data_IF_298554853375
#
_entry.id   IF_298554853375
#
_cell.length_a   1.000
_cell.length_b   1.000
_cell.length_c   1.000
_cell.angle_alpha   90.00
_cell.angle_beta   90.00
_cell.angle_gamma   90.00
#
_symmetry.space_group_name_H-M   'P 1'
#
loop_
_entity.id
_entity.type
_entity.pdbx_description
1 polymer ?
#
# COMPACT_ATOMS: atom_id res chain seq x y z
N UNK A 1 57.41 10.74 26.65
CA UNK A 1 57.05 9.75 26.81
C UNK A 1 55.45 9.27 26.27
N UNK A 2 54.91 9.07 26.87
CA UNK A 2 53.31 9.10 27.02
C UNK A 2 52.58 9.54 25.57
N UNK A 3 52.92 11.24 25.37
CA UNK A 3 52.33 12.07 24.43
C UNK A 3 52.56 11.41 23.36
N UNK A 4 54.20 10.72 22.83
CA UNK A 4 54.81 10.24 21.81
C UNK A 4 53.99 8.77 21.15
N UNK A 5 53.96 7.57 22.25
CA UNK A 5 52.73 6.74 21.86
C UNK A 5 51.18 7.38 21.90
N UNK A 6 50.79 8.25 21.88
CA UNK A 6 49.50 8.54 21.91
C UNK A 6 49.52 9.16 20.44
N UNK A 7 50.41 9.55 20.00
CA UNK A 7 50.70 10.27 18.15
C UNK A 7 50.60 8.84 17.39
N UNK A 8 51.87 8.23 17.86
CA UNK A 8 52.34 6.57 17.31
C UNK A 8 50.62 6.08 17.30
N UNK A 9 49.86 5.45 18.20
CA UNK A 9 48.49 5.34 18.23
C UNK A 9 47.27 5.87 17.00
N UNK A 10 47.86 6.92 17.49
CA UNK A 10 46.47 8.19 16.49
C UNK A 10 46.90 7.65 14.67
N UNK A 11 48.89 7.57 14.40
CA UNK A 11 48.86 7.71 13.07
C UNK A 11 49.02 6.07 13.08
N UNK A 12 48.86 4.91 13.63
CA UNK A 12 48.42 3.41 13.51
C UNK A 12 46.83 3.20 12.79
N UNK A 13 46.25 4.24 13.40
CA UNK A 13 44.90 4.04 12.79
C UNK A 13 43.86 4.94 11.43
N UNK A 14 44.81 5.57 11.34
CA UNK A 14 45.03 6.10 10.07
C UNK A 14 45.36 4.70 8.73
N UNK A 15 45.89 3.89 8.75
CA UNK A 15 46.14 3.09 8.18
C UNK A 15 45.34 2.05 7.59
N UNK A 16 44.29 1.89 8.19
CA UNK A 16 42.97 1.01 8.05
C UNK A 16 42.07 1.96 6.92
N UNK A 17 42.91 2.27 5.91
CA UNK A 17 41.80 2.23 4.34
C UNK A 17 41.28 0.41 4.31
N UNK A 18 39.69 0.93 4.60
CA UNK A 18 39.08 -0.63 3.96
C UNK A 18 39.53 -0.60 2.67
N UNK A 19 40.19 -1.57 2.01
CA UNK A 19 40.53 -1.94 0.84
C UNK A 19 39.02 -2.77 -0.03
N UNK A 20 38.49 -2.14 -1.13
CA UNK A 20 37.24 -2.46 -1.60
C UNK A 20 37.43 -2.81 -2.92
N UNK A 21 36.91 -4.00 -3.06
CA UNK A 21 36.84 -4.69 -4.91
C UNK A 21 35.06 -4.10 -5.28
N UNK A 22 35.03 -4.09 -6.45
CA UNK A 22 34.30 -3.61 -7.52
C UNK A 22 34.13 -5.07 -8.30
N UNK A 23 32.68 -5.93 -8.18
CA UNK A 23 32.86 -7.36 -8.52
C UNK A 23 31.27 -6.35 -9.84
N UNK A 24 31.63 -6.13 -10.92
CA UNK A 24 30.95 -6.34 -12.21
C UNK A 24 30.25 -7.44 -12.77
N UNK A 25 29.29 -7.50 -13.33
CA UNK A 25 28.40 -8.30 -14.06
C UNK A 25 27.54 -8.15 -14.96
N UNK A 26 27.13 -8.95 -16.03
CA UNK A 26 25.80 -8.90 -16.65
C UNK A 26 25.02 -9.61 -16.63
N UNK A 27 23.67 -9.73 -16.56
CA UNK A 27 22.69 -11.14 -16.03
C UNK A 27 21.90 -11.24 -17.42
N UNK A 28 22.10 -12.18 -18.03
CA UNK A 28 21.35 -12.28 -19.66
C UNK A 28 20.62 -13.78 -19.19
N UNK A 29 19.65 -14.16 -19.94
CA UNK A 29 18.57 -15.39 -20.25
C UNK A 29 19.55 -16.29 -21.35
N UNK A 30 19.06 -17.62 -20.89
CA UNK A 30 19.69 -18.50 -22.07
C UNK A 30 19.78 -18.09 -23.46
N UNK A 31 18.99 -16.87 -24.31
CA UNK A 31 19.00 -16.41 -25.07
C UNK A 31 19.94 -15.23 -25.39
N UNK A 32 20.37 -14.96 -24.50
CA UNK A 32 21.74 -13.91 -24.13
C UNK A 32 20.78 -12.64 -24.22
N UNK A 33 19.41 -12.39 -23.96
CA UNK A 33 18.64 -11.37 -23.97
C UNK A 33 19.22 -10.71 -21.82
N UNK A 34 19.16 -9.10 -22.11
CA UNK A 34 19.41 -8.84 -20.96
C UNK A 34 18.25 -9.11 -19.81
N UNK A 35 18.75 -9.52 -18.62
CA UNK A 35 17.94 -9.76 -17.39
C UNK A 35 17.65 -8.27 -16.54
N UNK A 36 17.02 -7.45 -16.73
CA UNK A 36 16.96 -6.23 -15.85
C UNK A 36 15.95 -6.65 -14.55
N UNK A 37 16.21 -5.47 -13.65
CA UNK A 37 15.68 -5.49 -12.25
C UNK A 37 15.77 -7.22 -11.66
N UNK A 38 17.19 -7.91 -11.56
CA UNK A 38 17.40 -9.27 -10.94
C UNK A 38 18.16 -8.69 -9.69
N UNK A 39 17.13 -9.08 -8.56
CA UNK A 39 18.42 -8.61 -7.03
C UNK A 39 19.80 -9.52 -7.22
N UNK A 40 20.77 -9.08 -7.23
CA UNK A 40 21.92 -9.71 -6.69
C UNK A 40 22.41 -9.53 -5.27
N UNK A 41 22.73 -10.11 -4.73
CA UNK A 41 22.87 -9.73 -3.11
C UNK A 41 24.70 -10.73 -3.03
N UNK A 42 25.97 -9.84 -2.73
CA UNK A 42 27.01 -10.36 -1.65
C UNK A 42 27.16 -10.99 -0.56
N UNK A 43 28.07 -11.60 -0.51
CA UNK A 43 28.20 -12.68 0.88
C UNK A 43 29.37 -12.69 0.61
N UNK A 44 30.28 -12.55 2.21
CA UNK A 44 31.24 -12.99 2.20
C UNK A 44 31.22 -14.12 3.73
N UNK A 45 32.60 -15.21 3.15
CA UNK A 45 32.37 -16.23 4.26
C UNK A 45 30.83 -17.26 4.28
N UNK A 46 30.54 -17.22 2.83
CA UNK A 46 29.25 -17.55 2.33
C UNK A 46 27.92 -17.36 3.13
N UNK A 47 28.39 -16.63 4.19
CA UNK A 47 26.86 -16.31 5.31
C UNK A 47 26.66 -14.92 5.39
N UNK A 48 27.49 -14.00 5.45
CA UNK A 48 27.57 -12.89 6.07
C UNK A 48 27.43 -11.55 4.78
N UNK A 49 26.20 -11.65 4.57
CA UNK A 49 25.51 -10.27 3.72
C UNK A 49 26.60 -9.20 3.94
N UNK A 50 26.93 -8.75 2.81
CA UNK A 50 28.03 -7.21 2.16
C UNK A 50 27.09 -6.02 1.69
N UNK A 51 26.31 -6.45 0.52
CA UNK A 51 25.66 -5.40 -0.15
C UNK A 51 24.91 -6.08 -1.19
N UNK A 52 23.63 -5.36 -1.64
CA UNK A 52 22.58 -5.89 -2.80
C UNK A 52 22.87 -4.77 -4.31
N UNK A 53 22.27 -4.95 -5.03
CA UNK A 53 22.37 -4.23 -6.17
C UNK A 53 21.23 -4.73 -7.18
N UNK A 54 20.60 -4.58 -8.50
CA UNK A 54 19.80 -4.78 -9.01
C UNK A 54 20.63 -4.25 -10.51
N UNK A 55 20.28 -5.77 -11.44
CA UNK A 55 20.55 -5.18 -12.56
C UNK A 55 19.59 -4.17 -13.29
N UNK A 56 20.61 -3.42 -14.34
CA UNK A 56 20.30 -2.15 -15.12
C UNK A 56 19.31 -2.58 -16.18
N UNK A 57 18.93 -1.79 -16.86
CA UNK A 57 17.85 -2.00 -18.25
C UNK A 57 18.97 -2.80 -19.52
N UNK A 58 20.54 -2.93 -19.31
CA UNK A 58 21.02 -3.57 -20.24
C UNK A 58 21.60 -5.22 -19.50
N UNK A 59 21.24 -5.36 -18.11
CA UNK A 59 21.43 -6.16 -17.29
C UNK A 59 23.00 -6.84 -16.52
N UNK A 60 23.46 -5.10 -16.43
CA UNK A 60 24.50 -4.92 -16.12
C UNK A 60 24.23 -4.73 -14.44
N UNK A 61 25.21 -5.32 -13.45
CA UNK A 61 25.30 -4.91 -12.29
C UNK A 61 26.67 -4.24 -11.62
N UNK A 62 26.77 -3.85 -10.37
CA UNK A 62 28.36 -3.78 -9.77
C UNK A 62 28.33 -3.36 -8.41
N UNK A 63 28.59 -4.04 -7.72
CA UNK A 63 28.89 -3.93 -5.93
C UNK A 63 29.98 -3.98 -5.95
N UNK A 64 30.09 -2.85 -4.33
CA UNK A 64 31.08 -2.81 -3.96
C UNK A 64 31.13 -3.49 -2.83
N UNK A 65 32.36 -4.27 -2.36
CA UNK A 65 32.42 -4.68 -1.13
C UNK A 65 34.01 -4.89 -0.94
N UNK A 66 34.08 -4.95 0.24
CA UNK A 66 35.67 -5.03 1.32
C UNK A 66 36.36 -6.45 1.07
N UNK A 67 37.38 -5.92 0.72
CA UNK A 67 38.40 -7.42 0.00
C UNK A 67 38.40 -8.23 1.09
N UNK A 68 38.09 -9.48 0.38
CA UNK A 68 37.81 -11.12 1.69
C UNK A 68 38.36 -11.93 1.09
N UNK A 69 39.58 -12.43 1.88
CA UNK A 69 40.48 -13.56 1.21
C UNK A 69 39.75 -15.22 0.83
N UNK A 70 38.38 -15.10 1.84
CA UNK A 70 37.32 -16.51 1.80
C UNK A 70 36.89 -16.10 0.31
N UNK A 71 36.45 -15.03 -0.44
CA UNK A 71 35.89 -14.70 -1.78
C UNK A 71 34.67 -14.30 -1.84
N UNK A 72 33.96 -13.81 -2.30
CA UNK A 72 32.82 -13.95 -2.52
C UNK A 72 31.72 -14.76 -3.16
N UNK A 73 30.23 -14.78 -2.41
CA UNK A 73 28.99 -16.02 -2.88
C UNK A 73 28.16 -14.14 -3.64
N UNK A 74 27.96 -14.43 -4.70
CA UNK A 74 26.93 -14.27 -5.19
C UNK A 74 25.68 -14.62 -5.22
N UNK A 75 24.72 -14.03 -5.07
CA UNK A 75 23.16 -14.74 -5.22
C UNK A 75 22.06 -13.76 -6.14
N UNK A 76 21.56 -14.58 -7.01
CA UNK A 76 20.95 -13.46 -7.66
C UNK A 76 19.65 -14.37 -7.93
N UNK A 77 18.84 -13.42 -7.64
CA UNK A 77 17.33 -13.90 -7.61
C UNK A 77 16.74 -12.87 -8.81
N UNK A 78 15.68 -13.57 -8.93
CA UNK A 78 14.34 -12.42 -10.60
C UNK A 78 13.47 -13.61 -10.85
N UNK A 79 12.52 -12.89 -10.86
CA UNK A 79 10.92 -13.81 -11.03
C UNK A 79 10.89 -14.62 -11.94
N UNK A 80 10.39 -15.60 -12.07
CA UNK A 80 10.66 -16.90 -13.41
C UNK A 80 11.76 -17.20 -13.69
N UNK A 81 12.88 -17.11 -12.67
CA UNK A 81 14.49 -17.76 -13.13
C UNK A 81 14.95 -18.29 -12.13
N UNK A 82 15.30 -19.62 -11.86
CA UNK A 82 16.46 -20.32 -11.01
C UNK A 82 17.01 -19.19 -10.55
N UNK A 83 17.19 -19.38 -8.52
CA UNK A 83 18.43 -18.66 -7.79
C UNK A 83 19.39 -19.26 -8.58
N UNK A 84 20.34 -18.32 -9.01
CA UNK A 84 21.78 -18.40 -9.21
C UNK A 84 22.46 -17.72 -8.02
N UNK A 85 23.70 -18.70 -7.55
CA UNK A 85 24.62 -18.47 -6.99
C UNK A 85 25.84 -18.70 -7.90
N UNK A 86 26.51 -18.17 -7.59
CA UNK A 86 27.77 -17.90 -8.15
C UNK A 86 29.14 -17.45 -7.22
N UNK A 87 30.19 -18.36 -7.00
CA UNK A 87 30.94 -18.21 -6.31
C UNK A 87 32.49 -17.34 -6.87
N UNK A 88 32.93 -16.69 -6.21
CA UNK A 88 34.46 -15.86 -6.55
C UNK A 88 35.00 -15.30 -6.30
N UNK A 89 36.69 -15.34 -6.19
CA UNK A 89 37.44 -14.59 -5.64
C UNK A 89 37.99 -13.76 -6.55
N UNK A 90 38.58 -12.67 -6.02
CA UNK A 90 39.11 -11.42 -6.68
C UNK A 90 39.91 -10.49 -5.28
N UNK A 91 41.00 -10.01 -5.89
CA UNK A 91 41.77 -9.31 -4.48
C UNK A 91 41.34 -7.66 -4.96
N UNK A 92 42.02 -6.79 -4.68
CA UNK A 92 42.06 -5.39 -4.89
C UNK A 92 41.67 -4.72 -6.19
N UNK A 93 40.43 -3.86 -6.27
CA UNK A 93 40.35 -3.12 -7.82
C UNK A 93 38.54 -3.21 -8.37
N UNK A 94 38.36 -3.82 -9.59
CA UNK A 94 37.59 -4.37 -10.39
C UNK A 94 38.01 -5.86 -10.46
N UNK A 95 37.16 -6.42 -10.18
CA UNK A 95 36.65 -7.96 -11.24
C UNK A 95 35.60 -8.01 -12.04
N UNK A 96 35.53 -8.43 -13.16
CA UNK A 96 34.70 -8.53 -14.55
C UNK A 96 34.07 -9.97 -14.13
N UNK A 97 32.70 -10.12 -14.76
CA UNK A 97 32.41 -11.86 -13.95
C UNK A 97 31.86 -11.93 -15.12
N UNK A 98 31.76 -11.08 -16.43
CA UNK A 98 31.00 -11.84 -17.67
C UNK A 98 29.65 -11.28 -17.89
N UNK A 99 29.43 -12.33 -18.33
CA UNK A 99 27.79 -12.70 -18.66
C UNK A 99 27.50 -13.88 -17.71
N UNK A 100 26.58 -13.49 -17.03
CA UNK A 100 26.21 -14.58 -16.17
C UNK A 100 24.64 -15.21 -16.54
N UNK A 101 24.53 -16.04 -17.06
CA UNK A 101 22.66 -16.95 -17.67
C UNK A 101 22.41 -17.33 -16.16
N UNK A 102 21.08 -16.89 -16.69
CA UNK A 102 19.96 -17.31 -15.46
C UNK A 102 19.56 -17.81 -16.20
N UNK A 103 19.04 -18.88 -15.54
CA UNK A 103 18.16 -20.02 -16.12
C UNK A 103 16.62 -19.93 -15.92
N UNK A 104 15.86 -20.06 -16.47
CA UNK A 104 14.44 -20.43 -16.08
C UNK A 104 13.65 -21.04 -15.91
N UNK A 105 13.31 -21.72 -14.43
CA UNK A 105 12.68 -22.15 -13.64
C UNK A 105 11.73 -21.88 -12.40
N UNK A 106 10.90 -22.91 -12.31
CA UNK A 106 10.10 -22.98 -11.25
C UNK A 106 10.10 -24.03 -10.31
N UNK A 107 11.35 -23.81 -9.13
CA UNK A 107 11.09 -24.51 -8.08
C UNK A 107 12.26 -23.85 -6.90
N UNK A 108 11.95 -23.99 -5.96
CA UNK A 108 12.69 -23.60 -4.64
C UNK A 108 13.58 -23.55 -4.14
N UNK A 109 14.06 -23.13 -3.34
CA UNK A 109 14.76 -22.57 -2.43
C UNK A 109 14.99 -22.52 -0.65
N UNK A 110 16.21 -22.72 0.05
CA UNK A 110 16.72 -23.68 1.37
C UNK A 110 17.68 -22.22 1.76
N UNK A 111 17.54 -21.78 2.95
CA UNK A 111 18.06 -20.87 4.00
C UNK A 111 19.16 -20.22 3.69
N UNK A 112 19.27 -18.47 4.12
CA UNK A 112 20.96 -18.07 4.64
C UNK A 112 20.62 -17.25 5.58
N UNK A 113 21.69 -17.00 6.89
CA UNK A 113 21.22 -15.92 7.02
C UNK A 113 22.35 -14.80 7.21
N UNK A 114 21.99 -13.59 7.34
CA UNK A 114 23.09 -12.05 6.97
C UNK A 114 22.88 -11.12 7.93
N UNK A 115 24.44 -10.05 7.92
CA UNK A 115 24.48 -9.13 8.56
C UNK A 115 25.47 -8.41 7.57
N UNK A 116 24.72 -7.36 6.99
CA UNK A 116 25.67 -6.20 6.39
C UNK A 116 24.65 -5.13 5.79
N UNK A 117 25.10 -4.16 5.50
CA UNK A 117 24.34 -2.68 4.52
C UNK A 117 22.96 -2.92 4.12
N UNK A 118 22.46 -2.72 4.75
CA UNK A 118 21.04 -3.13 3.93
C UNK A 118 20.11 -2.07 3.28
N UNK A 119 20.83 -1.43 2.12
CA UNK A 119 20.58 -0.01 2.28
C UNK A 119 22.03 0.05 0.75
N UNK A 120 21.04 0.32 -0.55
CA UNK A 120 21.52 0.77 -1.91
C UNK A 120 20.97 1.81 -2.63
N UNK A 121 21.47 2.77 -2.38
CA UNK A 121 20.82 3.73 -3.09
C UNK A 121 21.30 3.61 -4.78
N UNK A 122 19.93 3.92 -5.71
CA UNK A 122 20.44 4.17 -7.22
C UNK A 122 19.24 6.13 -7.61
N UNK A 123 19.63 6.03 -8.78
CA UNK A 123 19.86 7.33 -9.46
C UNK A 123 17.94 7.93 -8.85
N UNK A 124 17.10 6.94 -8.55
CA UNK A 124 15.61 7.01 -8.93
C UNK A 124 15.09 6.51 -7.39
N UNK A 125 15.70 5.56 -7.01
CA UNK A 125 15.41 5.00 -5.86
C UNK A 125 16.07 4.53 -4.97
N UNK A 126 16.23 4.01 -3.46
CA UNK A 126 16.94 3.57 -2.62
C UNK A 126 16.16 2.38 -1.98
N UNK A 127 17.06 1.05 -2.09
CA UNK A 127 16.44 -0.29 -2.04
C UNK A 127 17.17 -0.70 -0.54
N UNK A 128 16.20 -1.31 0.54
CA UNK A 128 16.21 -1.67 1.48
C UNK A 128 16.24 -3.04 1.53
N UNK A 129 17.18 -3.98 1.98
CA UNK A 129 17.28 -5.68 1.74
C UNK A 129 17.10 -5.79 3.25
N UNK A 130 15.77 -6.30 3.80
CA UNK A 130 15.54 -6.49 4.87
C UNK A 130 16.47 -7.89 6.03
N UNK A 131 17.10 -7.83 6.67
CA UNK A 131 17.32 -8.77 7.74
C UNK A 131 16.63 -9.96 7.81
N UNK A 132 17.08 -11.45 7.77
CA UNK A 132 16.31 -12.43 8.54
C UNK A 132 15.49 -11.85 9.62
N UNK A 133 16.29 -11.64 11.06
CA UNK A 133 15.84 -10.95 12.11
C UNK A 133 14.79 -9.93 12.18
N UNK A 134 15.04 -9.05 10.85
CA UNK A 134 13.46 -8.33 11.00
C UNK A 134 12.49 -8.96 10.11
N UNK A 135 12.25 -9.26 9.47
CA UNK A 135 11.60 -10.56 8.92
C UNK A 135 10.85 -11.60 9.85
N UNK A 136 11.56 -11.59 10.66
CA UNK A 136 11.14 -12.90 11.72
C UNK A 136 10.06 -12.17 13.00
N UNK A 137 10.71 -11.15 13.15
CA UNK A 137 10.06 -9.94 14.30
C UNK A 137 8.98 -9.70 13.85
N UNK A 138 8.18 -9.62 12.50
CA UNK A 138 7.43 -9.07 11.44
C UNK A 138 5.95 -10.23 11.67
N UNK A 139 5.48 -9.19 12.15
CA UNK A 139 3.53 -10.15 12.12
C UNK A 139 3.32 -9.95 10.47
N UNK A 140 3.71 -9.16 9.58
CA UNK A 140 2.82 -8.50 8.22
C UNK A 140 4.07 -7.66 7.47
N UNK A 141 3.59 -7.43 6.66
CA UNK A 141 3.96 -6.58 5.90
C UNK A 141 4.28 -5.07 6.30
N UNK A 142 3.26 -4.38 7.03
CA UNK A 142 3.38 -2.59 7.85
C UNK A 142 4.27 -3.37 9.01
N UNK A 143 4.38 -3.99 9.95
CA UNK A 143 5.59 -4.47 10.62
C UNK A 143 6.52 -4.80 9.76
N UNK A 144 6.74 -5.34 8.98
CA UNK A 144 8.08 -5.72 8.17
C UNK A 144 8.77 -4.60 8.03
N UNK A 145 8.44 -3.29 7.37
CA UNK A 145 8.81 -1.83 7.07
C UNK A 145 9.11 -1.49 8.29
N UNK A 146 8.33 -1.49 9.14
CA UNK A 146 8.52 -0.70 10.60
C UNK A 146 9.75 -0.99 10.70
N UNK A 147 10.02 -2.37 11.15
CA UNK A 147 11.24 -2.93 11.39
C UNK A 147 12.30 -2.60 10.62
N UNK A 148 12.09 -1.84 9.25
CA UNK A 148 13.17 -1.63 8.86
C UNK A 148 14.02 -0.17 8.94
N UNK A 149 12.87 0.88 10.06
CA UNK A 149 13.66 1.70 9.85
C UNK A 149 13.70 3.02 8.82
N UNK A 150 12.82 2.72 7.76
CA UNK A 150 13.28 3.83 6.94
C UNK A 150 13.69 4.95 7.10
N UNK A 151 14.83 5.96 6.72
CA UNK A 151 14.89 7.15 6.87
C UNK A 151 13.63 8.45 6.10
N UNK A 152 12.66 9.18 7.03
CA UNK A 152 11.84 9.88 6.79
C UNK A 152 11.02 9.31 5.94
N UNK A 153 10.16 7.69 6.45
CA UNK A 153 9.19 7.52 5.99
C UNK A 153 8.49 6.79 7.99
N UNK A 154 7.28 7.30 8.03
CA UNK A 154 6.48 6.90 9.38
C UNK A 154 5.80 5.64 8.94
N UNK A 155 5.94 5.09 10.02
CA UNK A 155 5.46 3.91 9.85
C UNK A 155 4.82 3.71 11.20
N UNK A 156 3.03 3.47 11.18
CA UNK A 156 2.20 2.96 12.28
C UNK A 156 1.49 1.52 12.11
N UNK A 157 1.75 0.71 12.57
CA UNK A 157 1.10 -0.98 11.94
C UNK A 157 -0.05 -0.96 12.51
N UNK A 158 -0.14 -0.18 13.72
CA UNK A 158 -1.72 -0.53 14.47
C UNK A 158 -2.68 0.32 13.42
N UNK A 159 -2.35 1.62 12.80
CA UNK A 159 -3.39 2.53 12.01
C UNK A 159 -3.04 2.21 10.71
N UNK A 160 -2.22 1.22 10.48
CA UNK A 160 -1.61 0.77 9.21
C UNK A 160 -1.36 2.07 7.67
N UNK A 161 -1.15 3.19 8.45
CA UNK A 161 -0.62 4.40 7.87
C UNK A 161 0.71 3.77 7.89
N UNK A 162 1.10 4.82 6.48
CA UNK A 162 2.60 4.68 6.16
C UNK A 162 2.67 5.93 4.96
N UNK A 163 3.44 7.28 5.76
CA UNK A 163 3.71 8.21 5.01
C UNK A 163 5.38 9.33 5.35
N UNK A 164 5.31 10.18 4.55
CA UNK A 164 6.62 10.82 4.86
C UNK A 164 6.23 12.53 5.23
N UNK A 165 6.77 13.33 5.24
CA UNK A 165 7.06 14.82 5.60
C UNK A 165 5.96 15.21 4.84
N UNK A 166 5.85 14.64 3.22
CA UNK A 166 5.10 15.29 1.96
C UNK A 166 3.69 14.57 2.00
N UNK A 167 3.48 13.95 2.63
CA UNK A 167 2.22 12.91 3.07
C UNK A 167 1.82 11.62 3.14
N UNK A 168 0.56 11.07 2.43
CA UNK A 168 0.62 9.87 2.13
C UNK A 168 1.93 8.83 1.11
N UNK A 169 1.68 8.10 1.62
CA UNK A 169 3.00 7.26 0.84
C UNK A 169 2.06 5.97 0.17
N UNK A 170 2.36 5.85 -1.52
CA UNK A 170 1.57 5.21 -2.35
C UNK A 170 2.45 3.76 -1.90
N UNK A 171 1.68 2.54 -2.13
CA UNK A 171 1.99 0.95 -1.39
C UNK A 171 1.95 0.13 -2.68
N UNK A 172 3.12 0.02 -3.08
CA UNK A 172 2.85 -1.06 -4.18
C UNK A 172 3.72 -3.05 -3.47
N UNK A 173 2.87 -3.53 -4.48
CA UNK A 173 3.67 -5.01 -4.26
C UNK A 173 3.87 -5.13 -5.53
N UNK A 174 5.56 -5.68 -6.25
CA UNK A 174 5.95 -6.12 -7.41
C UNK A 174 5.28 -5.08 -8.46
N UNK A 175 6.05 -3.72 -8.17
CA UNK A 175 4.95 -2.31 -9.19
C UNK A 175 3.76 -2.34 -9.34
N UNK A 176 2.71 -2.60 -8.80
CA UNK A 176 1.48 -3.18 -8.62
C UNK A 176 0.95 -1.84 -7.45
N UNK A 177 -0.20 -1.13 -8.00
CA UNK A 177 -0.64 -0.77 -6.57
C UNK A 177 -1.48 -1.75 -5.16
N UNK A 178 -1.39 -1.69 -4.71
CA UNK A 178 -1.62 -2.57 -3.36
C UNK A 178 -2.80 -1.81 -2.39
N UNK A 179 -3.58 -3.20 -1.98
CA UNK A 179 -4.47 -2.43 -0.89
C UNK A 179 -3.72 -2.53 0.28
N UNK A 180 -4.73 -2.03 1.62
CA UNK A 180 -4.19 -2.25 2.77
C UNK A 180 -4.37 -3.40 3.60
N UNK A 181 -5.76 -4.34 3.03
CA UNK A 181 -5.77 -5.52 3.03
C UNK A 181 -4.37 -6.55 2.78
N UNK A 182 -3.91 -6.15 1.33
CA UNK A 182 -2.94 -7.14 1.02
C UNK A 182 -1.59 -6.84 1.27
N UNK A 183 -0.87 -6.13 1.81
CA UNK A 183 -0.21 -5.43 3.00
C UNK A 183 -0.29 -5.89 4.28
N UNK A 184 -1.26 -5.79 4.67
CA UNK A 184 -1.81 -6.79 6.44
C UNK A 184 -1.47 -7.99 5.89
N UNK A 185 -1.86 -8.50 4.65
CA UNK A 185 -1.99 -10.18 4.97
C UNK A 185 -0.62 -10.70 4.18
N UNK A 186 0.51 -10.00 3.45
CA UNK A 186 1.75 -10.22 3.36
C UNK A 186 2.65 -11.17 4.33
N UNK A 187 3.10 -12.15 3.83
CA UNK A 187 4.25 -12.93 4.34
C UNK A 187 5.42 -12.01 4.48
N UNK A 188 5.73 -11.48 5.19
CA UNK A 188 7.28 -11.08 5.79
C UNK A 188 8.07 -11.58 5.09
N UNK A 189 8.60 -12.94 5.39
CA UNK A 189 9.36 -13.93 4.62
C UNK A 189 9.95 -14.41 3.33
N UNK A 190 8.14 -13.72 2.45
CA UNK A 190 8.68 -13.44 1.30
C UNK A 190 8.55 -12.02 0.01
N UNK A 191 9.57 -10.94 1.78
CA UNK A 191 10.30 -9.92 1.05
C UNK A 191 11.35 -10.20 0.85
N UNK A 192 11.37 -10.17 -0.22
CA UNK A 192 13.31 -9.86 -1.47
C UNK A 192 13.71 -8.71 -0.67
N UNK A 193 13.38 -7.55 -1.22
CA UNK A 193 13.55 -6.40 -0.78
C UNK A 193 12.32 -5.23 -0.68
N UNK A 194 12.75 -4.44 -0.31
CA UNK A 194 11.63 -2.81 -0.65
C UNK A 194 12.75 -1.67 -1.81
N UNK A 195 11.72 -1.62 -2.43
CA UNK A 195 12.22 -0.14 -2.84
C UNK A 195 11.28 0.84 -2.56
N UNK A 196 12.02 2.00 -2.54
CA UNK A 196 11.47 3.04 -1.63
C UNK A 196 11.90 4.45 -2.72
N UNK A 197 10.98 5.30 -2.90
CA UNK A 197 11.10 6.23 -4.26
C UNK A 197 10.53 7.49 -2.76
N UNK A 198 11.07 8.25 -2.73
CA UNK A 198 10.91 9.37 -1.96
C UNK A 198 10.72 10.58 -3.00
N UNK A 199 10.65 10.68 -3.98
CA UNK A 199 10.16 11.36 -5.04
C UNK A 199 10.31 10.82 -6.32
N UNK A 200 9.36 11.36 -7.08
CA UNK A 200 8.54 10.94 -8.28
C UNK A 200 9.07 9.45 -8.56
N UNK A 201 8.03 8.73 -8.85
CA UNK A 201 8.09 7.06 -9.32
C UNK A 201 7.66 7.70 -10.93
N UNK A 202 7.89 6.52 -11.77
CA UNK A 202 7.86 6.69 -13.24
C UNK A 202 6.19 7.01 -13.74
N UNK A 203 5.82 5.27 -12.84
CA UNK A 203 4.41 5.11 -13.06
C UNK A 203 3.57 5.65 -12.17
N UNK A 204 4.05 6.04 -11.24
CA UNK A 204 2.33 7.14 -10.35
C UNK A 204 3.55 8.73 -10.00
N UNK A 205 3.52 9.55 -10.70
CA UNK A 205 4.12 10.57 -10.77
C UNK A 205 3.22 12.24 -9.86
N UNK A 206 1.79 11.28 -9.40
CA UNK A 206 1.39 12.15 -8.59
C UNK A 206 1.48 12.13 -7.24
N UNK A 207 2.15 10.51 -6.97
CA UNK A 207 2.38 9.88 -5.84
C UNK A 207 3.78 10.81 -5.25
N UNK A 208 3.15 11.33 -3.94
CA UNK A 208 4.51 11.80 -2.75
C UNK A 208 5.36 10.98 -2.83
N UNK A 209 5.52 9.94 -2.93
CA UNK A 209 6.40 8.87 -2.13
C UNK A 209 5.62 7.75 -2.50
N UNK A 210 6.91 6.55 -2.91
CA UNK A 210 6.29 5.04 -3.05
C UNK A 210 6.91 4.24 -2.55
N UNK A 211 6.24 3.02 -1.76
CA UNK A 211 6.87 1.98 -1.35
C UNK A 211 6.50 0.98 -1.89
N UNK A 212 7.58 -0.16 -2.64
CA UNK A 212 7.17 -1.06 -3.28
C UNK A 212 7.96 -2.60 -2.77
N UNK A 213 6.71 -3.27 -2.55
CA UNK A 213 7.18 -4.62 -1.70
C UNK A 213 7.71 -5.66 -2.54
N UNK A 214 8.66 -5.74 -3.44
CA UNK A 214 9.54 -7.09 -4.18
C UNK A 214 9.45 -7.80 -3.27
N UNK A 215 8.56 -9.40 -3.97
CA UNK A 215 8.26 -10.21 -3.32
C UNK A 215 9.10 -11.53 -3.70
N UNK A 216 9.52 -12.07 -2.79
CA UNK A 216 9.89 -13.79 -4.02
C UNK A 216 8.78 -14.32 -4.62
N UNK A 217 8.80 -15.45 -5.66
CA UNK A 217 7.71 -15.96 -6.54
C UNK A 217 7.96 -17.29 -5.83
N UNK A 218 6.62 -17.66 -5.78
CA UNK A 218 6.15 -19.30 -5.42
C UNK A 218 5.12 -19.32 -6.48
N UNK A 219 5.75 -20.83 -7.35
CA UNK A 219 5.16 -21.69 -8.05
C UNK A 219 4.38 -22.33 -8.19
N UNK A 220 4.06 -23.18 -6.50
CA UNK A 220 3.01 -23.80 -5.92
C UNK A 220 2.74 -23.68 -4.84
N UNK A 221 1.70 -23.62 -3.92
CA UNK A 221 0.97 -23.53 -2.52
C UNK A 221 0.64 -22.64 -2.24
N UNK A 222 0.11 -22.66 -1.01
CA UNK A 222 -0.84 -21.74 -0.80
C UNK A 222 -0.61 -21.37 1.13
N UNK A 223 -1.28 -20.26 1.83
CA UNK A 223 -1.51 -19.39 2.88
C UNK A 223 -2.98 -19.27 3.08
N UNK A 224 -2.61 -19.59 4.23
CA UNK A 224 -4.57 -19.06 5.35
C UNK A 224 -3.86 -18.35 6.52
N UNK A 225 -4.59 -16.89 6.71
CA UNK A 225 -4.34 -16.49 7.65
C UNK A 225 -5.71 -15.90 8.14
N UNK A 226 -5.78 -15.95 9.29
CA UNK A 226 -6.67 -15.41 10.35
C UNK A 226 -6.33 -14.05 11.26
N UNK A 227 -6.80 -13.58 11.32
CA UNK A 227 -6.89 -12.17 12.40
C UNK A 227 -7.98 -11.57 12.94
N UNK A 228 -7.91 -11.93 14.56
CA UNK A 228 -9.28 -10.90 15.14
C UNK A 228 -8.35 -9.70 15.90
N UNK A 229 -9.24 -9.19 16.34
CA UNK A 229 -9.10 -7.93 17.89
C UNK A 229 -10.25 -7.86 18.52
N UNK A 230 -10.51 -8.25 19.75
CA UNK A 230 -11.94 -7.48 20.53
C UNK A 230 -11.19 -6.81 21.27
N UNK A 231 -12.28 -5.67 21.75
CA UNK A 231 -12.41 -4.98 22.61
C UNK A 231 -12.87 -5.49 23.83
N UNK A 232 -11.87 -5.52 25.09
CA UNK A 232 -13.16 -6.57 26.37
C UNK A 232 -14.00 -5.71 27.04
N UNK A 233 -13.71 -4.52 27.51
CA UNK A 233 -14.58 -3.68 27.97
C UNK A 233 -15.65 -2.72 26.55
N UNK A 234 -15.79 -3.36 25.40
CA UNK A 234 -16.71 -2.57 24.72
C UNK A 234 -17.36 -3.24 23.64
N UNK A 235 -18.32 -3.17 23.24
CA UNK A 235 -19.07 -4.17 22.09
C UNK A 235 -18.11 -4.00 20.80
N UNK A 236 -17.09 -3.89 20.63
CA UNK A 236 -16.43 -3.60 19.25
C UNK A 236 -15.13 -4.68 19.15
N UNK A 237 -15.02 -5.03 17.36
CA UNK A 237 -14.16 -6.43 17.43
C UNK A 237 -14.35 -6.11 15.76
N UNK A 238 -13.03 -7.32 15.63
CA UNK A 238 -12.73 -7.06 13.82
C UNK A 238 -11.93 -8.23 14.09
N UNK A 239 -12.13 -8.98 12.81
CA UNK A 239 -11.81 -10.34 12.38
C UNK A 239 -12.18 -10.44 10.96
N UNK A 240 -10.95 -11.95 10.30
CA UNK A 240 -10.46 -11.55 9.05
C UNK A 240 -10.31 -12.74 8.85
N UNK A 241 -10.36 -13.07 7.59
CA UNK A 241 -9.81 -14.74 7.11
C UNK A 241 -9.27 -14.40 5.71
N UNK A 242 -8.13 -14.34 5.15
CA UNK A 242 -7.36 -14.60 4.27
C UNK A 242 -7.36 -15.66 3.54
N UNK A 243 -7.12 -16.19 2.09
CA UNK A 243 -6.63 -17.47 1.51
C UNK A 243 -6.17 -16.90 0.63
N UNK A 244 -4.85 -17.74 0.08
CA UNK A 244 -3.96 -17.27 -0.57
C UNK A 244 -3.55 -18.78 -1.44
N UNK A 245 -3.59 -18.33 -2.66
CA UNK A 245 -3.35 -20.26 -3.54
C UNK A 245 -2.56 -19.79 -4.97
N UNK A 246 -0.83 -19.92 -4.81
CA UNK A 246 -0.68 -19.55 -5.92
C UNK A 246 0.29 -21.54 -7.00
N UNK A 247 -0.27 -21.06 -8.11
CA UNK A 247 -0.05 -22.01 -8.96
C UNK A 247 0.86 -21.55 -10.35
N UNK A 248 1.41 -21.86 -10.74
CA UNK A 248 3.05 -21.58 -11.48
C UNK A 248 2.54 -20.06 -11.83
N UNK A 249 2.58 -19.39 -12.99
CA UNK A 249 1.52 -18.20 -13.25
C UNK A 249 0.73 -17.64 -12.01
N UNK A 250 0.04 -18.48 -11.90
CA UNK A 250 -1.16 -17.60 -11.54
C UNK A 250 -1.23 -17.79 -10.04
N UNK A 251 -2.00 -16.18 -9.23
CA UNK A 251 -2.04 -16.00 -7.84
C UNK A 251 -4.02 -15.99 -7.68
N UNK A 252 -4.69 -16.67 -6.59
CA UNK A 252 -5.74 -16.41 -6.43
C UNK A 252 -5.58 -15.69 -5.09
N UNK A 253 -5.86 -14.17 -4.50
CA UNK A 253 -6.30 -14.24 -3.47
C UNK A 253 -8.07 -13.75 -2.63
N UNK A 254 -8.62 -14.70 -1.72
CA UNK A 254 -9.59 -14.10 -1.84
C UNK A 254 -9.31 -13.50 -0.08
N UNK A 255 -10.07 -12.76 0.44
CA UNK A 255 -10.19 -12.51 2.32
C UNK A 255 -11.60 -11.92 2.43
N UNK A 256 -11.46 -11.76 3.15
CA UNK A 256 -13.47 -11.30 4.16
C UNK A 256 -13.05 -11.21 5.45
N UNK A 257 -13.10 -9.93 5.57
CA UNK A 257 -13.27 -9.01 6.84
C UNK A 257 -14.39 -8.96 8.03
N UNK A 258 -14.79 -8.66 8.79
CA UNK A 258 -15.96 -7.69 9.43
C UNK A 258 -15.55 -7.29 10.65
N UNK A 259 -16.00 -6.18 10.86
CA UNK A 259 -15.65 -5.46 11.62
C UNK A 259 -17.09 -4.78 12.16
N UNK A 260 -17.18 -4.93 14.00
CA UNK A 260 -18.71 -4.47 14.29
C UNK A 260 -18.47 -3.34 15.50
N UNK A 261 -19.07 -2.75 15.89
CA UNK A 261 -18.70 -1.56 17.27
C UNK A 261 -20.66 -1.57 17.60
N UNK A 262 -20.34 -2.11 18.74
CA UNK A 262 -22.09 -1.58 19.60
C UNK A 262 -21.78 -1.28 20.70
N UNK A 263 -22.05 0.31 21.12
CA UNK A 263 -21.36 1.12 22.49
C UNK A 263 -22.40 1.92 22.52
N UNK A 264 -22.44 2.06 24.23
CA UNK A 264 -23.13 3.64 24.27
C UNK A 264 -22.48 4.34 24.94
N UNK A 265 -22.17 5.52 24.20
CA UNK A 265 -21.67 6.90 24.64
C UNK A 265 -22.16 6.85 25.69
N UNK A 266 -21.06 7.64 26.63
CA UNK A 266 -21.33 8.63 27.62
C UNK A 266 -21.37 9.78 27.09
N UNK A 267 -22.00 10.70 28.43
CA UNK A 267 -22.28 11.98 28.32
C UNK A 267 -21.33 12.25 27.49
N UNK A 268 -21.87 13.44 26.67
CA UNK A 268 -21.35 14.54 25.57
C UNK A 268 -21.86 15.67 26.26
N UNK A 269 -20.84 16.89 26.29
CA UNK A 269 -21.71 18.07 26.32
C UNK A 269 -20.80 18.85 24.60
N UNK A 270 -21.56 19.43 24.18
CA UNK A 270 -21.23 20.38 22.94
C UNK A 270 -22.22 21.35 23.30
N UNK A 271 -21.56 22.75 22.48
CA UNK A 271 -22.06 24.25 22.43
C UNK A 271 -21.47 24.39 21.04
N UNK A 272 -22.61 24.71 20.33
CA UNK A 272 -22.69 25.13 18.82
C UNK A 272 -23.50 26.93 19.12
N UNK A 273 -22.60 27.35 18.02
CA UNK A 273 -22.68 29.05 17.68
C UNK A 273 -23.08 29.21 16.72
N UNK A 274 -24.39 29.87 16.43
CA UNK A 274 -25.48 30.20 15.02
C UNK A 274 -25.53 31.57 14.66
N UNK A 275 -24.59 32.22 13.64
CA UNK A 275 -24.91 33.35 13.37
C UNK A 275 -26.40 34.07 12.43
N UNK A 276 -27.13 34.12 12.59
CA UNK A 276 -28.32 34.92 12.08
C UNK A 276 -27.68 35.88 10.93
N UNK A 277 -28.79 36.25 9.96
CA UNK A 277 -28.80 37.23 9.17
C UNK A 277 -28.79 38.28 9.64
N UNK A 278 -29.43 38.52 11.01
CA UNK A 278 -29.76 39.49 11.89
C UNK A 278 -28.70 40.07 12.19
N UNK A 279 -27.34 39.12 12.12
CA UNK A 279 -26.33 39.61 13.57
C UNK A 279 -26.61 39.01 14.67
N UNK A 280 -27.99 38.94 14.67
CA UNK A 280 -28.31 37.82 16.18
C UNK A 280 -27.23 36.80 16.48
N UNK A 281 -26.98 36.31 17.32
CA UNK A 281 -26.38 35.00 17.85
C UNK A 281 -26.78 34.32 18.83
N UNK A 282 -26.95 32.71 18.42
CA UNK A 282 -27.92 32.00 19.17
C UNK A 282 -26.90 31.22 19.14
N UNK A 283 -26.48 30.36 20.88
CA UNK A 283 -25.97 29.71 21.49
C UNK A 283 -27.12 28.46 21.40
N UNK A 284 -26.81 27.62 20.87
CA UNK A 284 -26.99 26.11 21.48
C UNK A 284 -25.98 24.89 22.31
N UNK A 285 -26.58 24.75 24.05
CA UNK A 285 -26.24 24.02 24.36
C UNK A 285 -26.44 22.85 24.49
N UNK A 286 -25.47 21.57 23.89
CA UNK A 286 -26.05 20.31 23.85
C UNK A 286 -25.64 19.33 24.64
N UNK A 287 -26.61 18.49 25.81
CA UNK A 287 -25.82 17.30 26.77
C UNK A 287 -26.42 16.32 26.15
N UNK A 288 -25.82 15.49 25.39
CA UNK A 288 -25.71 14.32 24.94
C UNK A 288 -26.56 13.31 26.66
N UNK A 289 -27.11 12.24 26.58
CA UNK A 289 -27.78 11.29 26.74
C UNK A 289 -27.58 10.15 26.51
N UNK A 290 -26.66 8.89 27.04
CA UNK A 290 -26.68 7.40 26.91
C UNK A 290 -27.39 6.88 25.95
N UNK A 291 -27.33 6.86 24.55
CA UNK A 291 -27.81 6.05 23.25
C UNK A 291 -26.72 5.22 23.22
N UNK A 292 -27.38 3.74 22.31
CA UNK A 292 -26.99 3.23 21.51
C UNK A 292 -26.53 3.22 20.26
N UNK A 293 -25.07 2.95 19.83
CA UNK A 293 -24.85 3.00 18.75
C UNK A 293 -24.11 1.93 18.03
N UNK A 294 -24.97 1.03 16.98
CA UNK A 294 -24.68 -0.30 16.14
C UNK A 294 -23.81 0.10 14.56
N UNK A 295 -22.51 -0.40 14.31
CA UNK A 295 -22.13 -0.28 13.11
C UNK A 295 -21.75 -1.54 12.93
N UNK A 296 -22.14 -2.37 11.56
CA UNK A 296 -21.19 -2.94 11.24
C UNK A 296 -20.85 -3.20 9.55
N UNK A 297 -19.77 -3.53 9.62
CA UNK A 297 -18.91 -3.28 8.18
C UNK A 297 -18.20 -4.80 7.51
N UNK A 298 -18.77 -5.21 6.76
CA UNK A 298 -18.22 -6.27 5.92
C UNK A 298 -17.43 -5.79 4.65
N UNK A 299 -16.12 -5.74 4.32
CA UNK A 299 -15.26 -6.15 3.46
C UNK A 299 -14.48 -7.39 2.79
N UNK A 300 -14.92 -7.58 1.78
CA UNK A 300 -14.17 -8.61 1.13
C UNK A 300 -13.25 -8.63 -0.17
N UNK A 301 -12.61 -9.17 -0.62
CA UNK A 301 -11.84 -8.37 -2.03
C UNK A 301 -11.48 -9.98 -2.54
N UNK A 302 -11.37 -10.01 -3.74
CA UNK A 302 -10.97 -11.43 -4.52
C UNK A 302 -9.94 -11.04 -5.41
N UNK A 303 -8.66 -11.42 -6.07
CA UNK A 303 -7.44 -10.95 -6.40
C UNK A 303 -6.72 -12.00 -7.28
N UNK A 304 -7.31 -11.80 -8.76
CA UNK A 304 -6.07 -12.30 -9.77
C UNK A 304 -5.39 -11.60 -10.39
N UNK A 305 -4.02 -12.83 -10.42
CA UNK A 305 -2.60 -12.51 -10.72
C UNK A 305 -2.16 -13.00 -11.75
N UNK A 306 -1.83 -12.83 -12.89
CA UNK A 306 -1.16 -13.44 -13.74
C UNK A 306 0.03 -12.75 -14.23
N UNK A 307 1.00 -13.86 -14.27
CA UNK A 307 2.59 -12.96 -15.00
C UNK A 307 3.04 -14.00 -15.51
N UNK A 308 3.37 -13.50 -16.50
CA UNK A 308 4.74 -14.42 -17.22
C UNK A 308 5.77 -13.18 -17.86
N UNK A 309 6.77 -14.07 -18.79
CA UNK A 309 8.03 -12.64 -19.00
C UNK A 309 7.67 -11.44 -19.40
N UNK A 310 6.65 -11.52 -20.02
CA UNK A 310 6.00 -9.77 -21.16
C UNK A 310 4.67 -9.91 -20.62
N UNK A 311 3.93 -10.50 -19.90
CA UNK A 311 2.33 -10.07 -19.64
C UNK A 311 2.23 -10.16 -18.40
N UNK A 312 1.47 -9.20 -17.57
CA UNK A 312 0.63 -9.19 -16.23
C UNK A 312 -0.53 -8.55 -16.34
N UNK A 313 -1.04 -9.58 -15.97
CA UNK A 313 -2.87 -9.37 -15.86
C UNK A 313 -3.43 -9.23 -14.23
N UNK A 314 -3.82 -8.34 -13.41
CA UNK A 314 -4.24 -8.42 -12.41
C UNK A 314 -5.99 -7.78 -12.39
N UNK A 315 -6.44 -8.20 -11.36
CA UNK A 315 -8.04 -8.10 -11.52
C UNK A 315 -8.28 -8.26 -9.95
N UNK A 316 -8.76 -6.99 -9.79
CA UNK A 316 -9.26 -6.86 -8.11
C UNK A 316 -11.10 -6.95 -8.24
N UNK A 317 -11.46 -7.68 -7.63
CA UNK A 317 -13.18 -7.14 -6.93
C UNK A 317 -13.36 -6.53 -5.46
N UNK A 318 -13.72 -6.00 -5.11
CA UNK A 318 -13.76 -5.39 -3.27
C UNK A 318 -15.49 -5.63 -3.63
N UNK A 319 -15.99 -5.83 -2.65
CA UNK A 319 -17.32 -6.03 -2.07
C UNK A 319 -17.34 -5.37 -0.54
N UNK A 320 -17.75 -3.97 -0.41
CA UNK A 320 -17.76 -3.31 1.01
C UNK A 320 -19.40 -3.29 1.34
N UNK A 321 -19.91 -3.56 2.34
CA UNK A 321 -20.55 -3.57 2.76
C UNK A 321 -20.73 -2.68 4.30
N UNK A 322 -21.84 -1.83 4.88
CA UNK A 322 -21.43 -1.10 6.04
C UNK A 322 -23.04 -0.55 6.08
N UNK A 323 -23.46 -0.92 7.31
CA UNK A 323 -24.81 -0.66 8.07
C UNK A 323 -24.15 -0.09 9.37
N UNK A 324 -25.34 0.56 9.68
CA UNK A 324 -24.92 1.84 10.59
C UNK A 324 -26.58 2.28 11.34
N UNK A 325 -26.65 2.16 12.60
CA UNK A 325 -27.84 2.84 13.53
C UNK A 325 -27.21 3.42 14.38
N UNK A 326 -27.27 4.55 14.58
CA UNK A 326 -27.51 5.74 15.50
C UNK A 326 -28.25 6.03 15.71
N UNK A 327 -28.39 6.01 17.70
CA UNK A 327 -29.68 6.47 18.68
C UNK A 327 -29.16 7.86 18.98
N UNK A 328 -29.52 8.97 18.87
CA UNK A 328 -28.74 9.92 20.03
C UNK A 328 -30.01 10.99 20.27
N UNK A 329 -29.94 10.91 21.63
CA UNK A 329 -30.71 11.28 22.75
C UNK A 329 -29.92 12.38 23.35
N UNK A 330 -30.31 13.72 22.97
CA UNK A 330 -30.03 14.84 23.56
C UNK A 330 -30.69 15.79 24.82
N UNK A 331 -30.61 16.34 25.19
CA UNK A 331 -30.72 17.86 25.86
C UNK A 331 -30.45 19.13 25.64
N UNK A 332 -31.03 20.02 24.67
CA UNK A 332 -30.62 21.04 24.35
C UNK A 332 -31.34 22.60 24.80
N UNK A 333 -30.65 23.59 24.97
CA UNK A 333 -30.91 24.69 25.26
C UNK A 333 -30.50 25.86 24.90
N UNK A 334 -31.71 26.71 24.13
CA UNK A 334 -30.84 27.54 23.26
C UNK A 334 -31.15 29.24 23.79
N UNK A 335 -30.06 29.67 23.44
CA UNK A 335 -29.81 31.27 24.56
C UNK A 335 -30.68 32.23 23.84
N UNK A 336 -31.38 32.16 23.11
CA UNK A 336 -32.56 33.34 22.62
C UNK A 336 -33.91 32.93 23.49
N UNK A 337 -34.19 31.38 23.52
CA UNK A 337 -35.39 30.67 24.34
C UNK A 337 -35.30 30.45 25.46
N UNK A 338 -34.43 29.87 26.34
CA UNK A 338 -33.85 29.20 27.40
C UNK A 338 -34.94 27.87 27.84
N UNK A 339 -35.38 27.76 26.49
CA UNK A 339 -36.44 26.40 26.43
C UNK A 339 -35.49 25.05 26.30
N UNK A 340 -35.97 24.17 27.47
CA UNK A 340 -35.43 23.10 27.28
C UNK A 340 -35.87 22.14 26.08
N UNK A 341 -35.15 21.45 25.60
CA UNK A 341 -36.15 20.49 24.77
C UNK A 341 -35.75 19.25 24.37
N UNK A 342 -35.97 18.13 24.74
CA UNK A 342 -35.12 16.77 24.55
C UNK A 342 -35.26 16.79 23.24
N UNK A 343 -34.29 16.18 22.42
CA UNK A 343 -34.13 15.81 20.80
C UNK A 343 -33.58 14.08 21.30
N UNK A 344 -34.46 13.64 20.51
CA UNK A 344 -34.58 12.45 19.84
C UNK A 344 -34.24 12.16 18.19
N UNK A 345 -32.56 11.93 17.77
CA UNK A 345 -32.60 11.92 16.56
C UNK A 345 -31.90 10.51 16.25
N UNK A 346 -32.79 10.01 15.57
CA UNK A 346 -32.52 8.23 15.09
C UNK A 346 -31.80 8.29 13.71
N UNK A 347 -30.62 7.71 13.35
CA UNK A 347 -30.66 7.23 12.10
C UNK A 347 -29.88 6.12 11.74
N UNK A 348 -30.04 5.50 10.64
CA UNK A 348 -29.66 4.32 9.91
C UNK A 348 -29.51 4.38 8.52
N UNK A 349 -28.32 4.07 8.60
CA UNK A 349 -27.60 4.25 7.36
C UNK A 349 -26.97 2.63 6.61
N UNK A 350 -26.95 2.88 5.09
CA UNK A 350 -26.99 1.34 4.64
C UNK A 350 -26.02 1.29 3.33
N UNK A 351 -24.71 1.03 3.39
CA UNK A 351 -23.65 1.73 1.92
C UNK A 351 -23.57 0.24 1.71
N UNK A 352 -23.56 0.01 0.48
CA UNK A 352 -23.14 -1.27 -0.35
C UNK A 352 -22.11 -0.51 -1.63
N UNK A 353 -20.48 -0.86 -1.72
CA UNK A 353 -19.45 -0.23 -2.55
C UNK A 353 -19.08 -1.69 -3.24
N UNK A 354 -19.20 -1.91 -4.17
CA UNK A 354 -18.41 -2.68 -5.42
C UNK A 354 -17.74 -1.88 -5.71
N UNK A 355 -16.55 -2.32 -5.99
CA UNK A 355 -15.23 -1.45 -7.09
C UNK A 355 -14.67 -2.92 -7.71
N UNK A 356 -14.41 -2.69 -9.00
CA UNK A 356 -13.71 -3.69 -10.06
C UNK A 356 -12.56 -2.56 -10.77
N UNK A 357 -11.22 -3.49 -10.44
CA UNK A 357 -9.94 -3.30 -11.43
C UNK A 357 -9.71 -4.08 -12.25
N UNK A 358 -9.03 -4.07 -13.36
CA UNK A 358 -8.63 -4.63 -14.31
C UNK A 358 -7.62 -4.10 -14.57
N UNK A 359 -6.26 -4.68 -14.76
CA UNK A 359 -5.08 -4.06 -15.09
C UNK A 359 -4.40 -5.12 -16.21
N UNK A 360 -4.10 -4.91 -17.25
CA UNK A 360 -2.86 -5.71 -18.13
C UNK A 360 -1.70 -4.62 -18.49
N UNK A 361 -0.74 -5.17 -18.44
CA UNK A 361 0.62 -5.03 -18.64
C UNK A 361 0.91 -5.75 -19.86
N UNK A 362 2.01 -4.91 -20.53
CA UNK A 362 2.78 -5.93 -21.78
C UNK A 362 4.04 -5.42 -22.17
N UNK A 363 4.86 -5.67 -22.03
CA UNK A 363 6.10 -5.59 -22.62
C UNK A 363 6.66 -6.23 -24.33
N UNK A 364 6.72 -5.55 -24.77
CA UNK A 364 6.42 -5.68 -26.30
C UNK A 364 8.38 -5.29 -26.68
N UNK A 365 8.45 -5.97 -28.23
CA UNK A 365 9.54 -6.08 -28.37
C UNK A 365 10.43 -4.77 -28.95
N UNK A 366 11.57 -3.86 -28.57
CA UNK A 366 12.42 -2.91 -28.72
C UNK A 366 11.74 -2.31 -27.54
N UNK A 367 12.32 -2.35 -26.26
CA UNK A 367 11.81 -2.05 -25.10
C UNK A 367 10.65 -1.18 -24.94
N UNK A 368 9.26 -1.45 -25.15
CA UNK A 368 7.76 -0.60 -25.83
C UNK A 368 7.00 -1.82 -24.64
N UNK A 369 6.03 -0.98 -23.93
CA UNK A 369 5.97 -1.22 -23.30
C UNK A 369 3.96 -0.85 -23.10
N UNK A 370 3.04 -1.72 -22.64
CA UNK A 370 1.58 -1.05 -23.08
C UNK A 370 1.10 -1.42 -21.36
N UNK A 371 0.05 -0.94 -21.44
CA UNK A 371 -0.69 -1.17 -19.74
C UNK A 371 -2.18 -0.61 -20.14
N UNK A 372 -3.15 -1.47 -20.18
CA UNK A 372 -4.36 -0.86 -19.87
C UNK A 372 -5.35 -1.24 -18.63
N UNK A 373 -5.86 -0.49 -17.80
CA UNK A 373 -6.21 -0.23 -16.79
C UNK A 373 -7.82 0.43 -16.59
N UNK A 374 -8.43 -0.63 -16.46
CA UNK A 374 -10.20 -0.22 -16.27
C UNK A 374 -10.19 -0.39 -15.02
N UNK A 375 -10.41 0.69 -14.31
CA UNK A 375 -11.30 0.93 -13.09
C UNK A 375 -13.07 1.49 -12.70
N UNK A 376 -13.48 0.95 -12.23
CA UNK A 376 -15.13 1.53 -11.63
C UNK A 376 -15.34 0.96 -10.15
N UNK A 377 -16.22 1.58 -9.86
CA UNK A 377 -17.09 1.75 -8.55
C UNK A 377 -18.16 1.96 -8.81
N UNK A 378 -18.98 1.38 -7.96
CA UNK A 378 -20.31 1.69 -7.71
C UNK A 378 -20.73 2.30 -6.15
N UNK A 379 -21.67 3.15 -6.09
CA UNK A 379 -21.89 3.46 -4.61
C UNK A 379 -23.31 2.92 -4.05
N UNK A 380 -23.98 2.43 -3.66
CA UNK A 380 -25.34 2.92 -3.34
C UNK A 380 -25.52 3.04 -1.45
N UNK A 381 -26.01 4.37 -1.06
CA UNK A 381 -26.36 4.69 -0.23
C UNK A 381 -27.73 5.28 0.35
N UNK A 382 -28.04 4.08 1.26
CA UNK A 382 -29.26 4.13 1.96
C UNK A 382 -29.39 4.95 3.14
N UNK A 383 -30.26 6.07 3.45
CA UNK A 383 -29.92 6.82 4.71
C UNK A 383 -31.85 7.13 5.04
N UNK A 384 -31.65 6.77 6.41
CA UNK A 384 -33.33 7.36 7.20
C UNK A 384 -32.57 7.55 8.28
N UNK A 385 -33.64 8.63 8.97
CA UNK A 385 -33.69 9.83 9.10
C UNK A 385 -34.94 9.78 10.18
N UNK A 386 -35.01 10.00 11.46
CA UNK A 386 -36.29 10.84 11.98
C UNK A 386 -35.91 11.72 13.09
N UNK A 387 -36.05 12.91 13.25
CA UNK A 387 -35.74 13.73 14.12
C UNK A 387 -37.50 13.90 15.09
N UNK A 388 -37.05 14.20 16.55
CA UNK A 388 -38.02 14.84 17.47
C UNK A 388 -37.09 15.86 18.14
N UNK A 389 -38.12 16.82 18.14
CA UNK A 389 -38.11 18.08 19.45
C UNK A 389 -39.01 18.06 20.48
N UNK A 390 -38.87 17.42 21.74
CA UNK A 390 -39.96 17.76 22.93
C UNK A 390 -39.24 18.58 23.46
N UNK A 391 -40.88 19.51 24.16
CA UNK A 391 -40.71 20.40 24.90
C UNK A 391 -41.31 20.49 25.94
N UNK A 392 -41.62 19.72 27.39
CA UNK A 392 -42.23 19.37 28.18
C UNK A 392 -43.33 17.82 27.77
N UNK A 393 -42.52 17.13 27.15
CA UNK A 393 -42.86 15.87 26.71
C UNK A 393 -44.32 16.10 25.70
N UNK A 394 -44.26 17.37 24.84
CA UNK A 394 -45.08 17.71 23.94
C UNK A 394 -43.89 17.67 22.16
N UNK A 395 -44.11 17.03 21.31
CA UNK A 395 -43.56 17.04 20.12
C UNK A 395 -43.63 18.39 19.77
N UNK A 396 -42.72 19.25 19.36
CA UNK A 396 -42.57 20.75 18.74
C UNK A 396 -42.67 20.87 17.69
N UNK A 397 -41.52 20.05 17.61
CA UNK A 397 -40.86 19.62 15.68
C UNK A 397 -40.69 18.20 15.56
N UNK A 398 -40.97 17.46 14.53
CA UNK A 398 -40.63 16.49 13.76
C UNK A 398 -40.69 15.97 12.35
N UNK A 399 -39.78 15.59 11.93
CA UNK A 399 -39.12 15.27 10.52
C UNK A 399 -38.68 13.90 9.89
N UNK A 400 -39.45 13.23 9.07
CA UNK A 400 -38.10 11.94 8.70
C UNK A 400 -37.71 12.28 7.54
N UNK A 401 -36.39 11.33 7.29
CA UNK A 401 -35.65 12.08 5.88
C UNK A 401 -35.09 10.99 5.36
N UNK A 402 -35.47 10.64 4.22
CA UNK A 402 -35.09 9.41 3.18
C UNK A 402 -34.35 9.57 2.41
N UNK A 403 -33.05 9.04 2.31
CA UNK A 403 -32.28 9.33 0.86
C UNK A 403 -31.88 8.44 0.76
N UNK A 404 -31.46 8.54 -0.90
CA UNK A 404 -31.07 6.86 -1.54
C UNK A 404 -30.02 7.88 -3.19
N UNK A 405 -28.84 7.35 -2.46
CA UNK A 405 -27.97 8.07 -3.39
C UNK A 405 -27.34 6.36 -4.27
N UNK A 406 -27.13 6.50 -5.57
CA UNK A 406 -26.63 5.34 -6.72
C UNK A 406 -25.51 6.64 -6.98
N UNK A 407 -24.50 6.02 -6.99
CA UNK A 407 -23.62 6.66 -7.76
C UNK A 407 -22.48 5.40 -8.72
N UNK A 408 -21.77 5.66 -10.09
CA UNK A 408 -21.08 5.21 -10.47
C UNK A 408 -19.80 5.85 -10.66
N UNK A 409 -18.36 5.45 -10.94
CA UNK A 409 -17.40 5.76 -11.91
C UNK A 409 -16.92 4.79 -12.27
N UNK A 410 -16.57 5.30 -13.89
CA UNK A 410 -15.38 4.39 -14.66
C UNK A 410 -14.82 5.05 -15.09
N UNK A 411 -13.08 4.61 -14.88
CA UNK A 411 -12.06 5.06 -15.43
C UNK A 411 -11.17 4.34 -16.75
N UNK A 412 -10.85 3.89 -17.78
CA UNK A 412 -10.76 3.66 -18.78
C UNK A 412 -9.33 4.06 -19.02
N UNK A 413 -8.07 3.69 -18.90
CA UNK A 413 -6.79 4.44 -19.21
C UNK A 413 -5.89 3.27 -20.23
N UNK A 414 -5.42 3.62 -20.95
CA UNK A 414 -4.44 3.55 -21.82
C UNK A 414 -2.89 3.79 -21.82
N UNK A 415 -2.16 3.22 -21.51
CA UNK A 415 -0.78 3.57 -21.40
C UNK A 415 0.00 3.06 -22.72
N UNK A 416 0.75 3.99 -23.37
CA UNK A 416 2.02 3.31 -24.25
C UNK A 416 2.95 3.77 -23.57
N UNK A 417 4.37 3.30 -23.75
CA UNK A 417 5.89 3.85 -23.56
C UNK A 417 6.79 2.89 -24.23
N UNK A 418 7.48 4.12 -24.93
CA UNK A 418 8.89 3.03 -25.64
C UNK A 418 9.88 4.23 -25.35
N UNK A 419 11.04 3.25 -25.19
CA UNK A 419 12.44 3.62 -24.88
C UNK A 419 13.13 4.26 -26.40
N UNK A 420 13.12 5.31 -26.81
CA UNK A 420 14.10 5.93 -28.05
C UNK A 420 15.11 6.24 -28.05
N UNK A 421 16.01 6.51 -26.47
CA UNK A 421 17.71 6.17 -26.36
C UNK A 421 17.21 5.87 -25.25
N UNK A 422 18.69 5.42 -24.90
CA UNK A 422 19.07 5.35 -23.11
C UNK A 422 18.82 6.51 -21.98
N UNK A 423 18.43 7.65 -22.36
CA UNK A 423 17.70 8.73 -21.73
C UNK A 423 16.69 8.93 -22.01
N UNK A 424 15.71 8.90 -23.65
CA UNK A 424 14.70 9.18 -24.02
C UNK A 424 13.50 8.36 -24.21
N UNK A 425 12.20 8.57 -23.54
CA UNK A 425 11.41 7.43 -23.57
C UNK A 425 10.26 8.48 -24.07
N UNK A 426 9.50 7.97 -25.28
CA UNK A 426 8.10 8.38 -25.66
C UNK A 426 7.03 7.84 -24.50
N UNK A 427 6.11 8.84 -24.02
CA UNK A 427 4.76 8.35 -23.37
C UNK A 427 3.67 8.33 -23.80
N UNK A 428 2.81 7.94 -23.96
CA UNK A 428 1.45 8.28 -24.32
C UNK A 428 0.58 7.49 -23.12
N UNK A 429 -0.39 8.77 -22.49
CA UNK A 429 -1.12 8.38 -21.77
C UNK A 429 -2.58 8.97 -22.20
N UNK A 430 -3.54 7.72 -22.28
CA UNK A 430 -5.03 7.95 -22.47
C UNK A 430 -5.94 8.17 -21.29
N UNK A 431 -6.50 8.88 -20.93
CA UNK A 431 -7.49 8.77 -19.66
C UNK A 431 -8.84 9.29 -20.09
N UNK A 432 -9.88 8.06 -19.85
CA UNK A 432 -11.07 8.83 -19.74
C UNK A 432 -12.04 8.33 -18.25
N UNK A 433 -12.38 9.68 -17.79
CA UNK A 433 -13.04 9.26 -16.31
C UNK A 433 -14.54 9.89 -16.54
N UNK A 434 -15.46 8.90 -15.99
CA UNK A 434 -17.17 9.14 -16.20
C UNK A 434 -17.57 8.70 -14.84
N UNK A 435 -18.38 10.09 -14.32
CA UNK A 435 -18.86 10.02 -13.40
C UNK A 435 -20.71 10.12 -13.78
N UNK A 436 -21.46 9.29 -12.97
CA UNK A 436 -22.68 9.20 -12.89
C UNK A 436 -23.32 9.24 -11.17
N UNK A 437 -24.11 10.48 -10.79
CA UNK A 437 -24.33 9.91 -9.78
C UNK A 437 -26.32 10.93 -9.57
N UNK A 438 -26.91 9.78 -9.01
CA UNK A 438 -28.53 9.72 -8.89
C UNK A 438 -28.59 9.88 -7.39
N UNK A 439 -29.51 11.32 -6.79
CA UNK A 439 -29.76 11.11 -5.18
C UNK A 439 -31.56 11.33 -5.30
N UNK A 440 -32.06 10.71 -4.88
CA UNK A 440 -33.12 11.20 -4.06
C UNK A 440 -33.34 11.48 -2.72
N UNK A 441 -34.08 12.72 -2.25
CA UNK A 441 -33.93 13.07 -1.32
C UNK A 441 -35.60 13.31 -0.70
N UNK A 442 -35.97 12.71 0.41
CA UNK A 442 -37.34 12.70 0.68
C UNK A 442 -37.19 13.48 2.02
N UNK A 443 -38.39 14.64 2.29
CA UNK A 443 -38.74 14.87 4.02
C UNK A 443 -39.83 15.26 4.08
N UNK A 444 -40.81 14.36 4.98
CA UNK A 444 -41.89 14.55 5.28
C UNK A 444 -42.66 14.49 4.42
N UNK A 445 -42.64 13.60 3.20
CA UNK A 445 -43.46 13.20 1.58
C UNK A 445 -43.18 13.97 0.63
N UNK A 446 -41.92 15.12 1.09
CA UNK A 446 -41.48 16.11 -0.02
C UNK A 446 -40.22 15.59 -1.11
N UNK A 447 -40.29 14.94 -2.24
CA UNK A 447 -39.56 14.31 -2.86
C UNK A 447 -38.39 15.52 -3.64
N UNK A 448 -37.65 15.18 -3.83
CA UNK A 448 -36.41 16.17 -4.35
C UNK A 448 -35.78 15.10 -5.16
N UNK A 449 -35.59 15.02 -6.78
CA UNK A 449 -34.71 14.01 -7.46
C UNK A 449 -33.50 14.92 -8.40
N UNK A 450 -32.62 14.15 -8.21
CA UNK A 450 -31.22 15.07 -8.99
C UNK A 450 -30.41 14.12 -9.53
N UNK A 451 -30.40 14.06 -10.69
CA UNK A 451 -29.37 13.51 -11.76
C UNK A 451 -27.87 14.57 -12.16
N UNK A 452 -26.89 13.82 -12.03
CA UNK A 452 -25.67 14.69 -12.42
C UNK A 452 -25.05 13.59 -13.35
N UNK A 453 -24.36 13.96 -14.37
CA UNK A 453 -23.38 13.32 -15.08
C UNK A 453 -21.92 14.30 -15.85
N UNK A 454 -20.85 13.64 -15.78
CA UNK A 454 -19.50 14.20 -16.22
C UNK A 454 -18.66 13.24 -16.60
N UNK A 455 -18.13 13.25 -17.75
CA UNK A 455 -17.25 12.43 -18.34
C UNK A 455 -16.24 13.78 -18.86
N UNK A 456 -14.69 13.73 -18.23
CA UNK A 456 -13.73 14.11 -19.11
C UNK A 456 -12.27 13.33 -19.56
N UNK A 457 -11.96 13.47 -20.73
CA UNK A 457 -11.03 13.02 -21.02
C UNK A 457 -9.81 13.65 -20.97
N UNK A 458 -8.14 13.42 -20.98
CA UNK A 458 -7.22 13.51 -20.99
C UNK A 458 -6.09 12.84 -21.82
N UNK A 459 -5.36 13.31 -22.48
CA UNK A 459 -4.45 13.09 -23.25
C UNK A 459 -3.02 13.45 -22.93
N UNK A 460 -2.21 12.43 -22.19
CA UNK A 460 -1.00 13.39 -21.91
C UNK A 460 0.14 12.75 -22.79
N UNK A 461 1.11 13.30 -23.44
CA UNK A 461 2.67 13.30 -24.44
C UNK A 461 3.85 13.76 -23.58
N UNK A 462 4.48 13.00 -23.65
CA UNK A 462 5.86 12.97 -22.88
C UNK A 462 7.80 12.43 -23.32
#
# INVERSE_FOLDING_TARGET
>A
MKALFIIVLCLLNTLLEAQNICLKGRLVDEHKNAVSSATVRCFIHDSVFVKGDISDSTGNFSITAPVSPSGYKLVINYIGYKEHVLHTKGDLGELQLGDIVLIEESNKLDEVVVTGRQITRTTDKVLYFPSKEQLRHASDGYKALALMMIPTLDVDPFTKKVSTIQGETLLLINGREASSDEIRNLNPKDILRIDFYDQHHPEYPNANSVVDYILEHHDRGGMVAMNGQQHLNKGNGSYGATGQIFNKKSEFIVSVSDSYNNYTPKRGYETSTYLKSTKETIVNEASSLPSPQNSNSINSYFNYLYHDKHNQLYTTLVLNQEKSDEDDLSMQTYSNDLVRYKVDDNSSSHNFNPALRIEYTGSLKHEQYIRFRLSGNYNQNKYDRQYEALQNDKITLAYNTHAKENNYRVIPQLMYRKTVRKSDVLFVLLNYDHTYAHTQYEIDGQLSDDYQTKGEGRLTLG
#
